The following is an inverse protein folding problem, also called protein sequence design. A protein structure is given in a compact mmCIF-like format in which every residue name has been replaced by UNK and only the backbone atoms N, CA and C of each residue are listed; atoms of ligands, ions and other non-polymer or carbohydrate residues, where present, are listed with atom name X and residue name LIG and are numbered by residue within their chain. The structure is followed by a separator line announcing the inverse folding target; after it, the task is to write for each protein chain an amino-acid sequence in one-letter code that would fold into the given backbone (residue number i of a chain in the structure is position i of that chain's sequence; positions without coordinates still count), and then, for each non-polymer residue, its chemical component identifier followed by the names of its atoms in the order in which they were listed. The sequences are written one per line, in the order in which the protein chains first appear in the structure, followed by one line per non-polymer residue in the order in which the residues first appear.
data_IF_039381186029
#
_entry.id   IF_039381186029
#
_cell.length_a   1.000
_cell.length_b   1.000
_cell.length_c   1.000
_cell.angle_alpha   90.00
_cell.angle_beta   90.00
_cell.angle_gamma   90.00
#
_symmetry.space_group_name_H-M   'P 1'
#
loop_
_entity.id
_entity.type
_entity.pdbx_description
1 polymer ?
#
# COMPACT_ATOMS: atom_id res chain seq x y z
N UNK A 1 -17.12 6.37 2.39
CA UNK A 1 -15.78 7.06 2.47
C UNK A 1 -15.41 8.54 1.99
N UNK A 2 -15.03 9.32 2.52
CA UNK A 2 -14.78 10.41 1.55
C UNK A 2 -13.23 10.73 1.29
N UNK A 3 -13.27 11.11 0.18
CA UNK A 3 -11.91 11.88 -0.27
C UNK A 3 -11.07 12.52 0.55
N UNK A 4 -10.16 12.22 0.79
CA UNK A 4 -8.88 13.13 1.63
C UNK A 4 -8.63 12.21 2.67
N UNK A 5 -9.26 11.11 3.19
CA UNK A 5 -9.50 10.28 4.48
C UNK A 5 -8.25 9.64 4.66
N UNK A 6 -7.80 9.41 6.03
CA UNK A 6 -6.10 9.05 6.18
C UNK A 6 -6.07 7.90 7.30
N UNK A 7 -5.11 6.93 6.76
CA UNK A 7 -5.30 5.46 7.66
C UNK A 7 -3.57 5.81 8.03
N UNK A 8 -2.97 5.64 9.01
CA UNK A 8 -1.67 4.92 9.67
C UNK A 8 -2.13 3.57 9.79
N UNK A 9 -0.60 2.95 8.27
CA UNK A 9 -0.20 1.47 8.54
C UNK A 9 0.45 0.14 9.46
N UNK A 10 0.08 -0.45 9.82
CA UNK A 10 1.09 -1.58 11.02
C UNK A 10 1.71 -2.07 9.50
N UNK A 11 3.08 -1.74 9.24
CA UNK A 11 4.14 -2.45 8.53
C UNK A 11 5.00 -3.29 9.65
N UNK A 12 5.22 -4.91 8.56
CA UNK A 12 5.85 -5.73 9.39
C UNK A 12 7.19 -6.04 7.69
N UNK A 13 7.93 -6.56 8.74
CA UNK A 13 9.07 -6.86 7.95
C UNK A 13 8.71 -8.84 8.24
N UNK A 14 8.97 -9.10 6.62
CA UNK A 14 9.18 -10.75 7.14
C UNK A 14 10.40 -11.14 6.26
N UNK A 15 10.52 -12.14 6.59
CA UNK A 15 11.69 -13.34 5.86
C UNK A 15 10.98 -14.33 4.99
N UNK A 16 11.84 -14.26 4.10
CA UNK A 16 10.82 -15.30 3.17
C UNK A 16 11.60 -16.90 3.50
N UNK A 17 11.17 -18.06 3.79
CA UNK A 17 11.56 -19.03 4.55
C UNK A 17 12.66 -19.72 3.74
N UNK A 18 12.80 -19.45 2.47
CA UNK A 18 13.20 -20.57 1.52
C UNK A 18 14.88 -19.84 0.95
N UNK A 19 14.68 -18.01 0.47
CA UNK A 19 15.64 -17.67 0.19
C UNK A 19 16.29 -16.62 1.69
N UNK A 20 15.67 -16.09 2.33
CA UNK A 20 16.49 -15.86 3.41
C UNK A 20 16.22 -14.36 3.55
N UNK A 21 15.77 -13.58 2.02
CA UNK A 21 15.22 -12.79 2.05
C UNK A 21 14.03 -11.95 2.74
N UNK A 22 14.64 -10.59 3.44
CA UNK A 22 13.99 -9.59 4.05
C UNK A 22 12.72 -8.66 3.06
N UNK A 23 11.65 -8.78 3.53
CA UNK A 23 10.84 -8.00 2.33
C UNK A 23 9.77 -7.48 4.01
N UNK A 24 9.03 -6.06 3.17
CA UNK A 24 8.31 -5.15 4.46
C UNK A 24 6.64 -5.68 3.46
N UNK A 25 6.09 -6.51 4.50
CA UNK A 25 4.47 -6.09 4.37
C UNK A 25 4.27 -4.54 4.46
N UNK A 26 3.79 -3.90 2.96
CA UNK A 26 3.43 -2.63 3.69
C UNK A 26 1.65 -2.13 3.60
N UNK A 27 0.68 -3.63 4.15
CA UNK A 27 -0.30 -3.29 3.83
C UNK A 27 -0.81 -4.19 5.72
N UNK A 28 -1.75 -4.02 6.03
CA UNK A 28 -2.40 -4.39 7.39
C UNK A 28 -3.49 -5.51 7.50
N UNK A 29 -3.55 -5.76 6.44
CA UNK A 29 -4.10 -6.83 5.96
C UNK A 29 -6.17 -6.07 6.29
N UNK A 30 -6.22 -4.82 6.56
CA UNK A 30 -7.92 -4.45 6.31
C UNK A 30 -8.09 -4.08 4.64
N UNK A 31 -8.85 -4.82 4.32
CA UNK A 31 -9.09 -5.23 3.18
C UNK A 31 -8.29 -6.17 2.26
N UNK A 32 -8.44 -6.38 0.98
CA UNK A 32 -7.51 -6.12 0.12
C UNK A 32 -7.13 -5.30 -0.73
N UNK A 33 -6.02 -5.09 -0.88
CA UNK A 33 -5.11 -3.84 -1.48
C UNK A 33 -4.33 -4.60 -2.78
N UNK A 34 -4.07 -3.84 -4.10
CA UNK A 34 -3.65 -4.78 -4.64
C UNK A 34 -3.13 -3.16 -5.74
N UNK A 35 -1.55 -3.70 -6.19
CA UNK A 35 -1.15 -2.43 -7.38
C UNK A 35 -1.83 -2.85 -8.64
N UNK A 36 -2.34 -1.17 -9.43
CA UNK A 36 -2.97 -1.87 -10.59
C UNK A 36 -1.58 -2.45 -11.63
N UNK A 37 -2.17 -2.62 -12.94
CA UNK A 37 -1.38 -3.13 -13.49
C UNK A 37 -0.33 -2.86 -13.87
N UNK A 38 0.81 -3.51 -14.19
CA UNK A 38 2.19 -3.58 -13.62
C UNK A 38 2.97 -2.10 -14.68
N UNK A 39 2.30 -2.22 -16.25
CA UNK A 39 2.63 -1.34 -17.16
C UNK A 39 2.89 0.03 -16.52
N UNK A 40 1.60 -0.06 -15.90
CA UNK A 40 1.99 1.75 -15.27
C UNK A 40 2.45 2.57 -14.51
N UNK A 41 2.80 3.61 -14.43
CA UNK A 41 3.62 4.43 -13.55
C UNK A 41 2.99 4.37 -12.59
N UNK A 42 3.41 3.64 -11.39
CA UNK A 42 2.36 3.27 -10.22
C UNK A 42 3.33 4.27 -8.65
N UNK A 43 4.25 4.51 -9.13
CA UNK A 43 5.35 5.28 -8.43
C UNK A 43 5.99 6.52 -8.49
N UNK A 44 5.90 7.53 -7.85
CA UNK A 44 6.00 8.87 -7.52
C UNK A 44 8.12 8.39 -8.17
N UNK A 45 8.23 9.90 -8.91
CA UNK A 45 9.63 10.04 -9.21
C UNK A 45 10.76 9.56 -8.29
N UNK A 46 10.96 10.12 -7.01
CA UNK A 46 11.38 9.49 -5.59
C UNK A 46 11.34 8.36 -4.90
N UNK A 47 10.15 7.65 -5.14
CA UNK A 47 9.75 6.18 -4.58
C UNK A 47 9.01 6.11 -3.36
N UNK A 48 8.26 7.31 -2.89
CA UNK A 48 8.28 7.40 -1.57
C UNK A 48 6.92 7.09 -1.42
N UNK A 49 5.78 7.27 -3.09
CA UNK A 49 4.57 6.80 -2.83
C UNK A 49 4.43 6.58 -3.79
N UNK A 50 3.14 5.56 -3.55
CA UNK A 50 2.56 4.23 -4.93
C UNK A 50 0.98 4.65 -4.73
N UNK A 51 0.71 3.96 -6.06
CA UNK A 51 -0.65 4.13 -5.89
C UNK A 51 -1.12 2.78 -6.02
N UNK A 52 -2.35 2.90 -5.62
CA UNK A 52 -2.59 1.01 -4.93
C UNK A 52 -4.38 0.87 -5.03
N UNK A 53 -4.86 0.48 -5.15
CA UNK A 53 -6.48 0.15 -5.46
C UNK A 53 -6.74 -1.01 -4.06
N UNK A 54 -7.53 -0.57 -3.43
CA UNK A 54 -8.31 -1.77 -1.83
C UNK A 54 -9.47 -1.42 -1.69
N UNK A 55 -10.37 -2.33 -1.39
CA UNK A 55 -11.80 -2.21 -0.71
C UNK A 55 -11.83 -2.02 0.56
N UNK A 56 -10.71 -1.43 1.60
CA UNK A 56 -10.63 -1.54 2.73
C UNK A 56 -11.81 -0.48 3.70
N UNK A 57 -12.48 0.08 2.78
CA UNK A 57 -13.73 0.73 3.29
C UNK A 57 -14.93 0.28 2.56
N UNK A 58 -15.18 -1.01 1.99
CA UNK A 58 -16.34 -2.11 1.91
C UNK A 58 -16.61 -1.82 0.05
N UNK A 59 -15.63 -0.86 -0.94
CA UNK A 59 -15.69 -0.88 -2.11
C UNK A 59 -14.24 -0.46 -2.65
N UNK A 60 -14.00 -1.22 -4.02
CA UNK A 60 -12.74 -0.87 -4.45
C UNK A 60 -12.57 0.95 -5.01
N UNK A 61 -11.65 1.55 -4.39
CA UNK A 61 -11.21 2.64 -4.44
C UNK A 61 -9.97 3.19 -4.71
N UNK A 62 -9.70 4.06 -5.60
CA UNK A 62 -7.77 4.35 -5.24
C UNK A 62 -7.33 4.51 -4.17
N UNK A 63 -5.86 4.45 -3.54
CA UNK A 63 -5.43 5.36 -2.73
C UNK A 63 -3.59 5.37 -3.49
N UNK A 64 -3.29 6.99 -2.32
CA UNK A 64 -1.98 7.19 -2.29
C UNK A 64 -1.40 6.64 -0.82
N UNK A 65 -0.35 5.28 -1.12
CA UNK A 65 0.39 5.33 0.13
C UNK A 65 1.62 6.39 0.32
N UNK A 66 1.67 6.44 1.18
CA UNK A 66 3.26 8.07 1.65
C UNK A 66 3.68 6.64 2.70
N UNK A 67 5.12 5.70 1.52
CA UNK A 67 6.12 4.86 2.23
C UNK A 67 6.51 5.16 3.44
N UNK A 68 7.17 6.10 3.58
CA UNK A 68 7.77 6.59 4.99
C UNK A 68 6.97 6.68 6.13
N UNK A 69 5.85 7.42 5.70
CA UNK A 69 5.26 7.57 6.65
C UNK A 69 3.80 6.80 7.09
N UNK A 70 3.94 5.54 6.43
CA UNK A 70 2.97 4.62 6.47
C UNK A 70 1.55 4.99 6.58
N UNK A 71 1.35 5.94 6.24
CA UNK A 71 0.02 6.52 5.65
C UNK A 71 -1.11 6.40 4.47
N UNK A 72 -2.32 5.96 4.30
CA UNK A 72 -2.36 5.65 2.97
C UNK A 72 -3.87 6.59 3.38
N UNK A 73 -3.92 6.97 2.32
CA UNK A 73 -5.00 8.00 1.95
C UNK A 73 -6.02 7.93 0.53
N UNK A 74 -7.20 8.01 0.64
CA UNK A 74 -8.34 8.49 -0.20
C UNK A 74 -8.46 9.07 -1.07
#
# INVERSE_FOLDING_TARGET
MAVGEAYKLEYKTLKDPYTGVEFLKLTDGRGNTVHPYFTQPLFSSNGETILLTSDRTGEWQLYKLDIPDRIITQ
#
